data_IF_489240157123
#
_entry.id   IF_489240157123
#
_cell.length_a   1.000
_cell.length_b   1.000
_cell.length_c   1.000
_cell.angle_alpha   90.00
_cell.angle_beta   90.00
_cell.angle_gamma   90.00
#
_symmetry.space_group_name_H-M   'P 1'
#
loop_
_entity.id
_entity.type
_entity.pdbx_description
1 polymer ?
#
# COMPACT_ATOMS: atom_id res chain seq x y z
N UNK A 1 -35.18 -22.87 -21.50
CA UNK A 1 -35.40 -21.52 -21.35
C UNK A 1 -34.37 -20.48 -20.90
N UNK A 2 -34.48 -19.51 -21.85
CA UNK A 2 -33.31 -18.94 -22.03
C UNK A 2 -33.67 -17.20 -21.44
N UNK A 3 -32.63 -16.89 -20.93
CA UNK A 3 -32.51 -15.71 -19.98
C UNK A 3 -32.08 -14.46 -21.19
N UNK A 4 -33.55 -13.82 -20.58
CA UNK A 4 -33.54 -12.72 -20.74
C UNK A 4 -33.82 -11.28 -19.98
N UNK A 5 -33.26 -10.41 -19.58
CA UNK A 5 -32.36 -9.42 -20.36
C UNK A 5 -31.36 -8.99 -19.29
N UNK A 6 -30.29 -8.75 -19.79
CA UNK A 6 -29.41 -7.93 -19.11
C UNK A 6 -28.78 -6.41 -19.63
N UNK A 7 -29.17 -5.90 -20.15
CA UNK A 7 -29.52 -4.16 -20.52
C UNK A 7 -30.43 -3.82 -20.41
N UNK A 8 -30.61 -2.69 -19.70
CA UNK A 8 -31.24 -2.08 -19.27
C UNK A 8 -31.18 -0.78 -20.36
N UNK A 9 -32.21 -0.11 -21.03
CA UNK A 9 -31.95 1.26 -21.71
C UNK A 9 -31.62 2.26 -20.21
N UNK A 10 -30.46 2.81 -20.40
CA UNK A 10 -30.65 4.10 -19.30
C UNK A 10 -30.35 5.22 -20.35
N UNK A 11 -31.58 5.94 -19.73
CA UNK A 11 -31.42 7.77 -21.02
C UNK A 11 -30.03 8.04 -20.84
N UNK A 12 -29.60 8.63 -21.85
CA UNK A 12 -28.34 9.41 -22.61
C UNK A 12 -27.97 10.28 -20.83
N UNK A 13 -29.10 11.20 -21.10
CA UNK A 13 -28.85 12.32 -20.05
C UNK A 13 -28.97 11.66 -18.78
N UNK A 14 -29.30 10.46 -18.08
CA UNK A 14 -28.99 9.79 -16.88
C UNK A 14 -27.30 9.39 -16.87
N UNK A 15 -26.92 9.12 -18.14
CA UNK A 15 -25.35 8.81 -18.23
C UNK A 15 -24.33 9.35 -17.58
N UNK A 16 -25.14 11.28 -18.19
CA UNK A 16 -24.31 12.24 -18.67
C UNK A 16 -24.28 13.19 -17.37
N UNK A 17 -24.95 12.58 -16.08
CA UNK A 17 -25.13 12.61 -14.91
C UNK A 17 -24.12 12.23 -13.79
N UNK A 18 -23.90 10.59 -14.26
CA UNK A 18 -22.72 10.19 -13.30
C UNK A 18 -21.43 11.05 -13.73
N UNK A 19 -21.14 11.25 -12.45
CA UNK A 19 -19.36 11.94 -12.30
C UNK A 19 -18.88 10.93 -12.41
N UNK A 20 -17.69 11.10 -13.08
CA UNK A 20 -16.06 10.59 -13.88
C UNK A 20 -15.43 10.42 -12.35
N UNK A 21 -15.71 9.26 -11.97
CA UNK A 21 -14.77 9.11 -10.68
C UNK A 21 -12.97 8.64 -10.83
N UNK A 22 -13.05 8.75 -12.50
CA UNK A 22 -11.17 8.40 -12.44
C UNK A 22 -10.80 9.58 -12.28
N UNK A 23 -9.33 9.47 -11.60
CA UNK A 23 -8.15 10.29 -11.28
C UNK A 23 -8.64 11.57 -12.33
N UNK A 24 -7.57 12.48 -12.82
CA UNK A 24 -7.02 12.57 -13.82
C UNK A 24 -6.04 12.43 -14.56
N UNK A 25 -4.96 12.31 -15.38
CA UNK A 25 -3.95 12.19 -15.38
C UNK A 25 -2.72 12.45 -14.92
N UNK A 26 -2.88 13.64 -14.04
CA UNK A 26 -1.94 14.61 -13.57
C UNK A 26 -1.77 13.88 -12.15
N UNK A 27 -3.17 13.37 -11.49
CA UNK A 27 -3.17 12.86 -10.49
C UNK A 27 -2.90 11.10 -10.23
N UNK A 28 -3.22 10.67 -11.35
CA UNK A 28 -2.73 9.34 -11.89
C UNK A 28 -1.18 8.83 -11.93
N UNK A 29 -0.16 10.43 -12.45
CA UNK A 29 0.77 10.15 -12.79
C UNK A 29 1.35 10.05 -11.52
N UNK A 30 1.19 11.33 -10.66
CA UNK A 30 1.97 11.60 -9.60
C UNK A 30 1.73 10.48 -8.16
N UNK A 31 0.40 9.38 -8.40
CA UNK A 31 0.42 8.50 -7.75
C UNK A 31 1.18 7.20 -7.88
N UNK A 32 1.27 7.18 -8.68
CA UNK A 32 1.78 5.97 -9.57
C UNK A 32 3.69 6.33 -9.16
N UNK A 33 3.97 7.23 -9.32
CA UNK A 33 5.32 8.24 -8.39
C UNK A 33 5.33 7.70 -7.00
N UNK A 34 4.89 8.19 -6.79
CA UNK A 34 4.86 8.21 -5.26
C UNK A 34 4.61 6.64 -5.00
N UNK A 35 3.89 5.58 -5.32
CA UNK A 35 4.12 4.07 -5.16
C UNK A 35 5.67 3.83 -5.89
N UNK A 36 6.11 4.35 -6.61
CA UNK A 36 7.20 3.61 -6.90
C UNK A 36 8.51 4.25 -6.29
N UNK A 37 8.42 5.72 -5.53
CA UNK A 37 9.34 5.69 -4.42
C UNK A 37 9.21 5.06 -3.39
N UNK A 38 7.83 4.20 -2.74
CA UNK A 38 7.65 3.71 -1.76
C UNK A 38 8.43 2.23 -1.52
N UNK A 39 8.14 1.52 -3.27
CA UNK A 39 8.37 0.41 -3.22
C UNK A 39 10.13 0.51 -3.42
N UNK A 40 10.80 1.30 -3.66
CA UNK A 40 12.14 1.85 -3.51
C UNK A 40 12.99 1.91 -2.22
N UNK A 41 12.10 2.30 -1.64
CA UNK A 41 12.02 2.69 0.06
C UNK A 41 11.85 1.39 0.45
N UNK A 42 11.20 0.49 0.44
CA UNK A 42 10.91 -0.58 0.85
C UNK A 42 12.26 -1.67 0.27
N UNK A 43 12.71 -1.52 -1.08
CA UNK A 43 13.85 -2.31 -1.12
C UNK A 43 14.95 -2.13 -0.98
N UNK A 44 15.26 -1.04 -0.17
CA UNK A 44 16.61 -0.43 0.48
C UNK A 44 16.73 -1.18 1.53
N UNK A 45 15.79 -1.52 2.53
CA UNK A 45 15.95 -1.74 3.91
C UNK A 45 16.44 -3.65 3.79
N UNK A 46 17.40 -3.84 4.53
CA UNK A 46 17.63 -4.88 5.13
C UNK A 46 16.47 -6.26 4.56
N UNK A 47 16.93 -7.10 4.17
CA UNK A 47 16.03 -8.10 3.69
C UNK A 47 14.81 -8.50 5.02
N UNK A 48 15.52 -9.06 5.88
CA UNK A 48 15.09 -9.49 7.37
C UNK A 48 14.02 -7.86 7.89
N UNK A 49 14.40 -6.97 8.25
CA UNK A 49 13.77 -5.55 8.50
C UNK A 49 12.29 -5.83 7.27
N UNK A 50 12.80 -5.67 6.21
CA UNK A 50 11.30 -5.51 5.09
C UNK A 50 10.68 -7.14 5.42
N UNK A 51 11.09 -7.82 5.92
CA UNK A 51 10.29 -9.08 5.78
C UNK A 51 9.39 -8.78 7.45
N UNK A 52 10.06 -8.22 8.43
CA UNK A 52 9.02 -8.09 9.61
C UNK A 52 7.87 -6.79 9.48
N UNK A 53 8.74 -5.99 8.74
CA UNK A 53 8.07 -4.89 8.39
C UNK A 53 6.37 -5.48 7.71
N UNK A 54 6.64 -6.25 6.44
CA UNK A 54 6.00 -6.47 5.66
C UNK A 54 4.76 -7.79 5.96
N UNK A 55 5.26 -8.38 7.41
CA UNK A 55 4.40 -9.39 8.13
C UNK A 55 3.30 -8.52 8.99
N UNK A 56 4.09 -7.36 9.33
CA UNK A 56 3.33 -6.69 10.54
C UNK A 56 2.07 -5.62 9.01
N UNK A 57 2.74 -5.42 8.27
CA UNK A 57 2.27 -4.17 7.41
C UNK A 57 1.00 -4.72 6.62
N UNK A 58 1.66 -5.92 5.98
CA UNK A 58 0.72 -6.21 5.01
C UNK A 58 -0.08 -7.37 5.12
N UNK A 59 0.58 -8.52 6.26
CA UNK A 59 0.20 -9.50 6.51
C UNK A 59 -0.65 -9.61 8.19
N UNK A 60 -0.49 -8.41 8.45
CA UNK A 60 -1.21 -8.03 9.38
C UNK A 60 -1.48 -8.48 11.12
N UNK A 61 0.04 -9.52 10.99
CA UNK A 61 0.44 -10.01 11.92
C UNK A 61 0.72 -9.74 13.69
N UNK A 62 0.89 -9.99 14.40
CA UNK A 62 0.79 -9.55 15.80
C UNK A 62 2.56 -9.81 15.92
N UNK A 63 3.19 -9.05 16.89
CA UNK A 63 4.68 -9.02 17.03
C UNK A 63 4.52 -10.20 17.50
N UNK A 64 4.23 -11.00 18.31
CA UNK A 64 4.45 -12.36 18.89
C UNK A 64 4.55 -13.60 17.74
N UNK A 65 3.50 -13.14 17.13
CA UNK A 65 3.69 -14.48 15.63
C UNK A 65 4.96 -14.15 14.48
N UNK A 66 5.25 -13.06 14.36
CA UNK A 66 6.68 -12.40 13.87
C UNK A 66 7.78 -12.85 14.59
N UNK A 67 7.87 -12.56 16.11
CA UNK A 67 8.70 -13.57 17.03
C UNK A 67 9.35 -14.73 16.63
N UNK A 68 8.00 -15.26 16.88
CA UNK A 68 8.21 -16.79 16.33
C UNK A 68 8.39 -16.96 15.07
N UNK A 69 7.71 -16.73 13.98
CA UNK A 69 8.42 -16.78 13.27
C UNK A 69 9.68 -16.56 12.76
N UNK A 70 10.53 -15.73 13.30
CA UNK A 70 11.70 -15.35 12.72
C UNK A 70 12.64 -16.29 13.95
N UNK A 71 12.02 -16.48 14.84
CA UNK A 71 13.35 -16.69 15.66
C UNK A 71 13.65 -15.66 16.71
N UNK A 72 13.25 -14.73 17.21
CA UNK A 72 13.44 -13.25 17.59
C UNK A 72 12.55 -13.16 19.07
N UNK A 73 13.04 -12.80 20.13
CA UNK A 73 12.46 -12.06 21.06
C UNK A 73 11.27 -10.96 20.90
N UNK A 74 10.21 -10.92 21.52
CA UNK A 74 8.77 -9.91 20.58
C UNK A 74 9.70 -8.35 21.01
N UNK A 75 10.41 -8.30 21.62
CA UNK A 75 10.84 -7.19 22.35
C UNK A 75 11.34 -6.65 20.94
N UNK A 76 12.71 -7.77 19.96
CA UNK A 76 13.15 -7.42 19.33
C UNK A 76 12.87 -6.82 17.74
N UNK A 77 11.62 -7.50 17.83
CA UNK A 77 10.59 -7.26 16.21
C UNK A 77 10.30 -6.28 16.38
N UNK A 78 9.79 -5.66 17.86
CA UNK A 78 9.19 -3.87 18.45
C UNK A 78 10.34 -3.15 17.70
N UNK A 79 11.41 -3.19 18.21
CA UNK A 79 12.57 -2.37 18.33
C UNK A 79 12.97 -2.04 16.31
N UNK A 80 13.24 -3.57 15.90
CA UNK A 80 13.38 -3.69 14.81
C UNK A 80 11.97 -2.89 13.62
N UNK A 81 10.90 -2.75 14.00
CA UNK A 81 9.73 -1.88 13.56
C UNK A 81 9.60 -0.42 13.64
N UNK A 82 10.07 0.20 14.71
CA UNK A 82 10.07 0.91 15.18
C UNK A 82 11.20 1.79 14.55
N UNK A 83 12.03 1.11 14.22
CA UNK A 83 13.64 1.55 13.59
C UNK A 83 13.18 1.44 12.24
N UNK A 84 12.51 0.81 11.79
CA UNK A 84 12.48 0.84 10.27
C UNK A 84 10.96 1.89 9.67
N UNK A 85 10.06 1.68 11.08
CA UNK A 85 9.28 3.00 10.34
C UNK A 85 9.56 4.42 10.68
N UNK A 86 10.22 4.47 11.53
CA UNK A 86 11.25 6.33 11.59
C UNK A 86 12.36 5.89 10.26
N UNK A 87 12.86 5.18 9.71
CA UNK A 87 13.95 5.36 8.69
C UNK A 87 12.87 5.45 6.96
N UNK A 88 11.73 4.70 6.93
CA UNK A 88 11.02 4.86 5.80
C UNK A 88 9.82 6.25 5.96
N UNK A 89 10.21 6.67 7.26
CA UNK A 89 9.60 8.24 7.13
C UNK A 89 10.24 9.50 6.92
N UNK A 90 11.55 9.23 7.41
CA UNK A 90 12.45 10.25 6.91
C UNK A 90 13.14 9.93 5.48
N UNK A 91 12.68 8.84 5.01
CA UNK A 91 13.01 8.76 3.36
C UNK A 91 12.23 9.40 2.79
N UNK A 92 10.89 8.87 2.87
CA UNK A 92 10.00 9.11 2.09
C UNK A 92 9.35 10.74 2.57
N UNK A 93 9.39 11.03 3.83
CA UNK A 93 9.22 12.40 3.94
C UNK A 93 10.66 13.29 3.60
N UNK A 94 11.32 12.84 2.87
CA UNK A 94 12.48 13.65 2.13
C UNK A 94 11.98 14.38 0.83
N UNK A 95 11.19 12.94 0.08
CA UNK A 95 10.98 12.19 -1.00
C UNK A 95 9.59 13.63 -1.58
N UNK A 96 8.84 14.41 -0.38
CA UNK A 96 7.71 14.83 -0.39
C UNK A 96 7.96 16.65 -0.81
N UNK A 97 9.19 16.75 -1.17
CA UNK A 97 10.03 18.48 -0.68
C UNK A 97 11.00 18.69 -2.02
N UNK A 98 10.76 17.61 -3.10
CA UNK A 98 11.43 17.90 -4.46
C UNK A 98 10.60 18.02 -5.82
#
# INVERSE_FOLDING_TARGET
>A
MRRAARTASVDKAELEAVPDAAPDPERAALASREMEHAIAALHQLPPKSRAIFLARWRDEKANEEIAVAFGMHKRSVQKDLARTELHLRRLLGRMRHE
#
